data_IF_181354461551
#
_entry.id   IF_181354461551
#
_cell.length_a   1.000
_cell.length_b   1.000
_cell.length_c   1.000
_cell.angle_alpha   90.00
_cell.angle_beta   90.00
_cell.angle_gamma   90.00
#
_symmetry.space_group_name_H-M   'P 1'
#
loop_
_entity.id
_entity.type
_entity.pdbx_description
1 polymer ?
#
# COMPACT_ATOMS: atom_id res chain seq x y z
N UNK A 1 -8.31 -14.80 18.65
CA UNK A 1 -6.91 -14.56 18.93
C UNK A 1 -6.76 -15.72 17.85
N UNK A 2 -5.57 -15.47 16.96
CA UNK A 2 -4.93 -16.42 16.11
C UNK A 2 -4.08 -17.29 16.88
N UNK A 3 -4.52 -18.54 17.00
CA UNK A 3 -3.82 -19.70 17.99
C UNK A 3 -2.52 -19.67 17.79
N UNK A 4 -1.73 -18.88 17.80
CA UNK A 4 -0.04 -18.88 17.76
C UNK A 4 0.23 -18.75 18.77
N UNK A 5 1.48 -19.51 19.23
CA UNK A 5 1.78 -19.45 20.78
C UNK A 5 2.87 -18.24 21.00
N UNK A 6 3.09 -17.55 19.03
CA UNK A 6 4.21 -16.62 19.57
C UNK A 6 2.96 -15.30 19.60
N UNK A 7 1.62 -14.77 19.58
CA UNK A 7 1.11 -14.28 19.74
C UNK A 7 0.54 -13.87 21.33
N UNK A 8 0.43 -15.40 21.86
CA UNK A 8 0.58 -15.00 23.07
C UNK A 8 1.44 -14.41 24.14
N UNK A 9 3.09 -15.21 23.44
CA UNK A 9 3.61 -14.65 24.76
C UNK A 9 4.19 -12.97 24.20
N UNK A 10 3.90 -12.83 22.50
CA UNK A 10 4.05 -11.36 22.51
C UNK A 10 3.09 -9.95 23.29
N UNK A 11 1.85 -10.63 23.35
CA UNK A 11 0.68 -9.79 24.11
C UNK A 11 1.42 -9.49 25.75
N UNK A 12 1.96 -10.65 26.51
CA UNK A 12 2.31 -10.48 27.55
C UNK A 12 3.50 -9.88 27.85
N UNK A 13 4.16 -10.20 26.87
CA UNK A 13 5.71 -9.12 26.68
C UNK A 13 5.61 -7.66 26.39
N UNK A 14 4.66 -7.58 25.71
CA UNK A 14 4.29 -6.08 25.37
C UNK A 14 3.86 -5.34 26.86
N UNK A 15 2.68 -5.99 27.45
CA UNK A 15 2.24 -5.48 28.66
C UNK A 15 3.05 -5.62 29.87
N UNK A 16 4.08 -6.39 30.03
CA UNK A 16 5.48 -6.48 31.11
C UNK A 16 6.16 -5.52 31.03
N UNK A 17 6.74 -5.53 29.71
CA UNK A 17 7.64 -4.23 29.07
C UNK A 17 7.60 -2.96 29.49
N UNK A 18 6.01 -2.98 29.01
CA UNK A 18 5.73 -1.21 29.51
C UNK A 18 5.20 -0.92 31.13
N UNK A 19 4.94 -2.09 31.86
CA UNK A 19 4.71 -2.19 33.29
C UNK A 19 6.22 -1.98 34.07
N UNK A 20 7.00 -2.52 33.38
CA UNK A 20 8.70 -2.58 33.62
C UNK A 20 8.96 -1.12 33.73
N UNK A 21 9.26 -0.70 32.32
CA UNK A 21 9.52 0.63 32.08
C UNK A 21 8.66 1.92 32.98
N UNK A 22 7.52 1.44 33.21
CA UNK A 22 6.75 2.72 34.38
C UNK A 22 7.54 2.32 35.73
N UNK A 23 8.19 1.03 35.96
CA UNK A 23 8.24 0.99 37.54
C UNK A 23 10.00 1.31 37.86
N UNK A 24 10.73 1.31 36.29
CA UNK A 24 12.43 1.91 36.53
C UNK A 24 12.52 3.27 37.22
N UNK A 25 13.30 3.84 38.12
CA UNK A 25 13.62 4.48 38.99
C UNK A 25 13.67 5.90 37.46
N UNK A 26 12.94 6.86 37.74
CA UNK A 26 13.09 8.37 36.91
C UNK A 26 14.70 8.72 36.74
N UNK A 27 14.72 9.19 35.33
CA UNK A 27 16.13 9.19 35.10
C UNK A 27 16.39 11.10 34.93
N UNK A 28 16.97 11.43 35.74
CA UNK A 28 17.47 13.08 35.48
C UNK A 28 17.40 13.53 34.30
N UNK A 29 17.61 13.09 33.49
CA UNK A 29 17.74 13.09 31.55
C UNK A 29 16.39 13.09 31.01
N UNK A 30 15.22 12.54 31.36
CA UNK A 30 13.88 12.28 30.66
C UNK A 30 12.72 13.13 31.57
N UNK A 31 12.11 13.66 31.12
CA UNK A 31 10.51 13.89 31.67
C UNK A 31 10.09 12.68 31.82
N UNK A 32 9.10 13.03 33.19
CA UNK A 32 8.16 11.71 33.36
C UNK A 32 7.01 11.14 32.07
N UNK A 33 6.57 12.23 31.59
CA UNK A 33 6.04 12.28 30.21
C UNK A 33 6.39 11.08 29.39
N UNK A 34 8.06 11.61 29.35
CA UNK A 34 9.18 10.82 27.77
C UNK A 34 9.23 9.08 28.44
N UNK A 35 9.27 9.05 29.92
CA UNK A 35 9.13 7.86 30.01
C UNK A 35 7.68 7.29 29.96
N UNK A 36 6.91 7.52 30.64
CA UNK A 36 5.87 6.83 30.10
C UNK A 36 4.94 6.88 28.92
N UNK A 37 5.82 8.00 28.09
CA UNK A 37 5.35 7.72 26.56
C UNK A 37 6.17 6.57 26.14
N UNK A 38 7.83 6.18 26.42
CA UNK A 38 8.38 5.25 26.44
C UNK A 38 7.68 3.78 26.32
N UNK A 39 7.10 3.42 27.78
CA UNK A 39 6.19 2.45 28.22
C UNK A 39 4.98 2.27 26.65
N UNK A 40 4.34 3.00 26.45
CA UNK A 40 3.80 2.83 25.44
C UNK A 40 4.16 2.78 24.33
N UNK A 41 5.31 3.42 23.83
CA UNK A 41 6.04 3.11 22.36
C UNK A 41 6.55 1.26 22.31
N UNK A 42 6.99 1.30 23.77
CA UNK A 42 7.81 -0.17 23.30
C UNK A 42 6.52 -1.69 23.41
N UNK A 43 5.47 -0.94 23.97
CA UNK A 43 4.15 -1.89 24.19
C UNK A 43 3.62 -1.92 23.20
N UNK A 44 3.76 -0.90 22.03
CA UNK A 44 2.90 -0.99 20.84
C UNK A 44 4.15 -1.57 19.43
N UNK A 45 4.96 -1.53 19.84
CA UNK A 45 6.09 -1.78 19.09
C UNK A 45 6.30 -3.39 19.18
N UNK A 46 6.07 -4.01 20.63
CA UNK A 46 6.18 -5.53 20.45
C UNK A 46 4.75 -6.12 19.96
N UNK A 47 3.81 -5.20 20.37
CA UNK A 47 2.25 -5.86 19.78
C UNK A 47 2.51 -5.56 18.25
N UNK A 48 2.55 -4.99 17.56
CA UNK A 48 2.62 -4.61 15.99
C UNK A 48 3.99 -5.72 15.42
N UNK A 49 4.97 -6.07 16.37
CA UNK A 49 6.00 -6.54 15.53
C UNK A 49 5.92 -8.11 15.68
N UNK A 50 5.18 -8.25 16.75
CA UNK A 50 4.50 -9.71 17.22
C UNK A 50 2.71 -10.08 16.07
N UNK A 51 2.56 -9.12 15.79
CA UNK A 51 0.99 -9.33 15.83
C UNK A 51 0.04 -9.73 16.79
N UNK A 52 0.64 -9.41 17.89
CA UNK A 52 -0.10 -10.17 19.30
C UNK A 52 -1.72 -9.84 19.17
N UNK A 53 -2.26 -8.62 18.73
CA UNK A 53 -3.19 -8.26 18.41
C UNK A 53 -3.68 -7.76 17.32
N UNK A 54 -4.76 -7.65 16.30
CA UNK A 54 -4.67 -6.74 15.59
C UNK A 54 -4.15 -5.41 14.98
N UNK A 55 -3.49 -5.18 13.75
CA UNK A 55 -2.76 -3.73 14.05
C UNK A 55 -3.58 -2.66 14.21
N UNK A 56 -4.89 -2.55 14.48
CA UNK A 56 -5.92 -1.76 14.67
C UNK A 56 -6.10 -1.54 16.20
N UNK A 57 -6.13 -2.40 16.82
CA UNK A 57 -6.22 -2.03 18.48
C UNK A 57 -5.49 -1.81 18.97
N UNK A 58 -4.03 -2.25 18.51
CA UNK A 58 -2.85 -1.98 19.14
C UNK A 58 -2.59 -0.30 18.30
N UNK A 59 -3.41 0.21 17.65
CA UNK A 59 -2.86 1.55 16.88
C UNK A 59 -4.08 2.41 17.60
N UNK A 60 -5.01 1.70 18.69
CA UNK A 60 -6.25 2.43 19.38
C UNK A 60 -5.70 2.36 20.88
N UNK A 61 -4.68 2.46 21.29
CA UNK A 61 -3.93 1.79 22.75
C UNK A 61 -3.51 3.52 22.75
N UNK A 62 -3.30 4.28 22.11
CA UNK A 62 -2.60 5.50 22.70
C UNK A 62 -4.40 6.48 23.35
N UNK A 63 -5.26 6.21 22.64
CA UNK A 63 -6.20 6.68 22.80
C UNK A 63 -6.74 6.63 24.14
N UNK A 64 -6.32 5.28 25.06
CA UNK A 64 -6.69 5.45 26.30
C UNK A 64 -5.46 5.74 27.37
N UNK A 65 -4.82 4.99 26.94
CA UNK A 65 -3.34 5.78 27.85
C UNK A 65 -2.86 6.29 27.84
N UNK A 66 -2.64 7.28 26.80
CA UNK A 66 -1.72 8.89 27.01
C UNK A 66 -2.44 9.87 28.09
N UNK A 67 -4.21 9.67 27.50
CA UNK A 67 -4.64 10.42 28.73
C UNK A 67 -4.29 9.90 30.19
N UNK A 68 -4.15 9.09 30.16
CA UNK A 68 -4.51 7.96 31.67
C UNK A 68 -3.73 7.95 32.56
N UNK A 69 -2.25 8.09 30.91
CA UNK A 69 -0.47 8.43 32.06
C UNK A 69 -0.49 9.72 31.75
N UNK A 70 -1.00 11.03 31.59
CA UNK A 70 -1.07 12.24 31.80
C UNK A 70 -0.27 12.94 30.39
N UNK A 71 -0.07 11.66 29.84
CA UNK A 71 1.39 12.32 28.67
C UNK A 71 0.60 13.27 27.68
N UNK A 72 -0.85 12.86 27.34
CA UNK A 72 -1.32 14.08 26.88
C UNK A 72 -3.27 13.95 26.53
N UNK A 73 -3.84 15.24 26.13
CA UNK A 73 -5.20 14.75 26.41
C UNK A 73 -6.00 13.72 25.41
N UNK A 74 -7.04 13.62 25.85
CA UNK A 74 -7.94 12.53 24.64
C UNK A 74 -8.33 13.47 23.05
N UNK A 75 -8.72 14.70 23.22
CA UNK A 75 -8.92 15.29 21.72
C UNK A 75 -6.78 15.79 21.31
N UNK A 76 -6.04 16.35 22.12
CA UNK A 76 -4.60 15.99 21.19
C UNK A 76 -3.77 14.63 21.24
N UNK A 77 -4.67 13.82 21.76
CA UNK A 77 -4.24 12.45 20.91
C UNK A 77 -5.02 11.82 20.09
N UNK A 78 -6.35 11.90 19.98
CA UNK A 78 -7.37 11.68 18.47
C UNK A 78 -7.27 12.66 17.27
N UNK A 79 -6.46 13.99 17.60
CA UNK A 79 -6.27 14.43 16.66
C UNK A 79 -5.89 13.99 14.84
N UNK A 80 -4.65 13.14 15.68
CA UNK A 80 -3.21 12.35 14.59
C UNK A 80 -4.56 11.33 13.32
N UNK A 81 -5.23 11.04 14.30
CA UNK A 81 -6.90 10.57 13.63
C UNK A 81 -7.03 10.23 12.38
N UNK A 82 -7.32 11.89 12.15
CA UNK A 82 -8.21 12.50 11.30
C UNK A 82 -7.24 12.95 10.74
N UNK A 83 -5.88 13.08 10.52
CA UNK A 83 -4.45 13.75 9.45
C UNK A 83 -5.52 13.83 8.04
N UNK A 84 -5.19 14.38 7.61
CA UNK A 84 -5.75 14.92 6.21
C UNK A 84 -5.20 13.70 4.72
N UNK A 85 -4.18 13.32 5.21
CA UNK A 85 -3.37 12.05 4.36
C UNK A 85 -4.32 10.65 4.39
N UNK A 86 -4.87 10.31 5.59
CA UNK A 86 -5.55 9.54 5.71
C UNK A 86 -6.84 9.69 5.07
N UNK A 87 -7.60 10.56 4.34
CA UNK A 87 -8.74 11.35 3.70
C UNK A 87 -7.83 10.89 2.09
N UNK A 88 -6.58 11.62 1.86
CA UNK A 88 -6.38 11.12 1.15
C UNK A 88 -6.06 9.65 0.30
N UNK A 89 -5.90 8.60 1.34
CA UNK A 89 -5.85 6.89 0.81
C UNK A 89 -7.64 6.79 1.20
N UNK A 90 -8.70 7.22 1.79
CA UNK A 90 -9.34 6.68 1.59
C UNK A 90 -10.29 7.01 0.49
N UNK A 91 -10.28 7.99 -0.33
CA UNK A 91 -10.20 8.27 -1.78
C UNK A 91 -9.62 7.24 -2.56
N UNK A 92 -8.43 7.40 -2.39
CA UNK A 92 -7.82 6.72 -3.43
C UNK A 92 -8.22 5.19 -3.48
N UNK A 93 -8.50 4.06 -2.07
CA UNK A 93 -9.12 2.75 -1.90
C UNK A 93 -10.60 2.68 -2.49
N UNK A 94 -11.66 3.64 -2.20
CA UNK A 94 -13.02 4.32 -3.36
C UNK A 94 -12.45 3.84 -4.55
N UNK A 95 -11.24 4.76 -4.87
CA UNK A 95 -10.85 4.67 -6.29
C UNK A 95 -10.69 3.04 -6.68
N UNK A 96 -9.62 2.82 -5.83
CA UNK A 96 -9.22 1.52 -6.20
C UNK A 96 -10.26 0.20 -6.25
N UNK A 97 -10.84 0.45 -5.12
CA UNK A 97 -12.48 -0.55 -5.26
C UNK A 97 -13.77 -0.53 -6.12
N UNK A 98 -13.72 0.81 -6.59
CA UNK A 98 -14.44 0.95 -8.33
C UNK A 98 -14.01 0.34 -9.29
N UNK A 99 -12.34 0.22 -9.78
CA UNK A 99 -11.45 -0.39 -10.58
C UNK A 99 -11.62 -1.56 -10.44
N UNK A 100 -11.65 -2.68 -9.47
CA UNK A 100 -12.07 -3.76 -8.93
C UNK A 100 -13.27 -4.37 -9.32
N UNK A 101 -14.15 -3.46 -8.98
CA UNK A 101 -15.96 -3.94 -8.91
C UNK A 101 -15.86 -4.27 -10.49
N UNK A 102 -16.13 -3.40 -11.44
CA UNK A 102 -15.84 -2.95 -12.70
C UNK A 102 -15.11 -3.94 -13.46
N UNK A 103 -13.95 -5.25 -13.01
CA UNK A 103 -13.05 -5.53 -13.63
C UNK A 103 -12.00 -5.22 -14.24
N UNK A 104 -12.38 -3.63 -14.30
CA UNK A 104 -11.15 -2.52 -15.43
C UNK A 104 -9.98 -3.05 -15.26
N UNK A 105 -9.55 -3.59 -13.95
CA UNK A 105 -7.89 -4.30 -13.34
C UNK A 105 -7.87 -5.41 -14.59
N UNK A 106 -8.80 -6.37 -14.76
CA UNK A 106 -8.35 -7.63 -15.63
C UNK A 106 -8.10 -7.11 -17.02
N UNK A 107 -9.13 -6.07 -17.47
CA UNK A 107 -8.93 -5.44 -18.67
C UNK A 107 -7.40 -4.46 -19.07
N UNK A 108 -6.69 -3.82 -18.27
CA UNK A 108 -5.82 -3.30 -17.71
C UNK A 108 -4.55 -4.29 -18.03
N UNK A 109 -4.48 -5.15 -17.21
CA UNK A 109 -3.58 -6.52 -16.60
C UNK A 109 -3.69 -7.29 -18.69
N UNK A 110 -4.50 -7.56 -18.83
CA UNK A 110 -3.95 -8.43 -19.93
C UNK A 110 -4.38 -7.79 -21.04
N UNK A 111 -4.32 -6.65 -21.26
CA UNK A 111 -4.36 -5.82 -22.25
C UNK A 111 -2.33 -5.23 -22.29
N UNK A 112 -1.78 -4.92 -21.46
CA UNK A 112 -0.48 -5.36 -21.21
C UNK A 112 0.39 -6.44 -21.58
N UNK A 113 -0.31 -7.67 -20.99
CA UNK A 113 0.15 -9.20 -21.58
C UNK A 113 0.10 -9.48 -23.00
N UNK A 114 -1.29 -9.23 -23.65
CA UNK A 114 -1.55 -8.86 -24.98
C UNK A 114 0.21 -8.71 -25.80
N UNK A 115 0.70 -7.87 -25.03
CA UNK A 115 1.91 -7.42 -25.84
C UNK A 115 3.07 -8.55 -25.63
N UNK A 116 3.09 -9.00 -24.55
CA UNK A 116 4.05 -9.71 -24.05
C UNK A 116 4.40 -11.04 -25.55
N UNK A 117 6.05 -10.95 -25.53
CA UNK A 117 6.27 -11.75 -26.87
C UNK A 117 5.84 -13.43 -26.37
N UNK A 118 6.89 -14.65 -26.95
CA UNK A 118 6.71 -15.92 -26.68
C UNK A 118 7.60 -16.48 -25.87
N UNK A 119 8.93 -15.25 -25.64
CA UNK A 119 9.82 -15.53 -24.70
C UNK A 119 9.06 -16.21 -23.38
N UNK A 120 9.59 -17.33 -22.69
CA UNK A 120 9.23 -17.09 -20.63
C UNK A 120 10.06 -16.09 -20.66
N UNK A 121 10.82 -15.60 -20.58
CA UNK A 121 11.39 -13.90 -19.49
C UNK A 121 10.36 -12.87 -20.32
N UNK A 122 10.11 -12.69 -21.24
CA UNK A 122 9.32 -11.79 -21.82
C UNK A 122 7.59 -12.01 -21.27
N UNK A 123 7.01 -13.32 -20.95
CA UNK A 123 5.74 -13.16 -20.40
C UNK A 123 6.14 -12.65 -18.47
N UNK A 124 7.20 -13.44 -18.10
CA UNK A 124 7.19 -12.82 -16.47
C UNK A 124 7.27 -11.55 -16.97
N UNK A 125 8.13 -10.31 -17.38
CA UNK A 125 8.42 -9.27 -17.72
C UNK A 125 6.59 -8.58 -18.03
N UNK A 126 6.35 -9.20 -18.96
CA UNK A 126 4.84 -8.53 -18.98
C UNK A 126 4.04 -8.53 -17.61
N UNK A 127 4.12 -10.11 -17.17
CA UNK A 127 3.47 -9.83 -15.33
C UNK A 127 3.45 -8.85 -14.27
N UNK A 128 4.79 -9.19 -14.34
CA UNK A 128 5.86 -7.85 -13.74
C UNK A 128 5.29 -6.43 -14.40
N UNK A 129 5.65 -6.24 -15.37
CA UNK A 129 5.05 -4.64 -15.34
C UNK A 129 3.32 -4.72 -15.02
N UNK A 130 2.86 -5.64 -15.15
CA UNK A 130 1.40 -5.13 -15.29
C UNK A 130 0.95 -5.05 -13.81
N UNK A 131 1.85 -6.16 -12.86
CA UNK A 131 1.47 -6.09 -11.62
C UNK A 131 2.31 -4.65 -10.83
N UNK A 132 3.17 -4.07 -11.31
CA UNK A 132 3.89 -2.88 -10.99
C UNK A 132 2.78 -1.55 -11.37
N UNK A 133 2.07 -1.54 -12.77
CA UNK A 133 1.04 -0.35 -13.04
C UNK A 133 -0.03 -0.61 -12.62
N UNK A 134 -0.37 -1.60 -11.96
CA UNK A 134 -1.23 -2.13 -11.31
C UNK A 134 -1.50 -1.27 -9.75
N UNK A 135 -0.55 -2.00 -9.31
CA UNK A 135 0.12 -1.18 -8.12
C UNK A 135 0.52 0.11 -7.28
N UNK A 136 0.64 0.47 -8.88
CA UNK A 136 0.76 2.17 -8.44
C UNK A 136 -0.60 2.70 -7.83
N UNK A 137 -1.65 2.08 -8.09
CA UNK A 137 -3.28 2.72 -7.48
C UNK A 137 -3.94 1.09 -7.03
N UNK A 138 -3.61 0.31 -6.74
CA UNK A 138 -4.47 -0.63 -5.75
C UNK A 138 -2.97 -1.03 -4.77
N UNK A 139 -3.95 -1.77 -3.83
CA UNK A 139 -2.92 -2.30 -2.76
C UNK A 139 -2.27 -3.33 -3.32
N UNK A 140 -0.86 -3.37 -2.90
CA UNK A 140 -0.34 -4.42 -3.30
C UNK A 140 -0.51 -6.03 -3.24
N UNK A 141 -1.28 -6.30 -1.91
CA UNK A 141 -1.98 -7.24 -1.46
C UNK A 141 -2.97 -7.64 -2.75
N UNK A 142 -3.93 -6.80 -3.09
CA UNK A 142 -5.09 -7.09 -4.00
C UNK A 142 -4.41 -7.10 -5.59
N UNK A 143 -3.38 -6.79 -5.83
CA UNK A 143 -3.04 -6.71 -7.46
C UNK A 143 -2.24 -8.11 -7.15
N UNK A 144 -1.40 -8.76 -6.14
CA UNK A 144 -0.88 -9.76 -6.26
C UNK A 144 -2.20 -11.59 -6.51
N UNK A 145 -2.85 -10.94 -5.63
CA UNK A 145 -3.87 -11.87 -5.87
C UNK A 145 -4.79 -12.27 -6.93
N UNK A 146 -4.87 -10.69 -7.59
CA UNK A 146 -5.73 -10.55 -8.68
C UNK A 146 -4.79 -11.35 -9.68
N UNK A 147 -3.11 -11.00 -9.86
CA UNK A 147 -2.94 -11.57 -11.02
C UNK A 147 -2.23 -12.92 -11.02
N UNK A 148 -2.85 -13.67 -10.00
CA UNK A 148 -1.80 -14.80 -9.47
C UNK A 148 -2.83 -16.44 -9.96
N UNK A 149 -4.09 -16.28 -10.25
CA UNK A 149 -4.68 -16.64 -10.89
C UNK A 149 -5.11 -17.15 -12.52
N UNK A 150 -4.59 -15.48 -12.60
CA UNK A 150 -3.93 -15.80 -14.24
C UNK A 150 -2.43 -15.97 -14.61
N UNK A 151 -1.42 -15.51 -13.74
CA UNK A 151 -0.26 -16.35 -14.12
C UNK A 151 -0.39 -18.49 -13.96
N UNK A 152 -1.61 -18.70 -12.59
CA UNK A 152 -1.88 -20.07 -12.35
C UNK A 152 -1.63 -20.47 -13.72
N UNK A 153 -3.01 -19.82 -14.39
CA UNK A 153 -3.38 -20.46 -15.76
C UNK A 153 -2.60 -20.36 -16.48
N UNK A 154 -1.14 -19.45 -16.87
CA UNK A 154 -0.14 -19.64 -18.10
C UNK A 154 0.90 -20.69 -17.62
N UNK A 155 0.93 -20.85 -16.32
CA UNK A 155 1.83 -22.17 -15.56
C UNK A 155 1.54 -23.24 -16.49
N UNK A 156 0.01 -23.48 -16.09
CA UNK A 156 -0.85 -25.07 -16.61
C UNK A 156 -0.40 -25.16 -18.23
N UNK A 157 -0.95 -23.90 -18.81
CA UNK A 157 -0.61 -23.99 -20.36
C UNK A 157 0.66 -24.22 -20.52
N UNK A 158 2.28 -23.73 -19.97
CA UNK A 158 2.74 -24.10 -20.07
C UNK A 158 3.65 -25.83 -19.96
N UNK A 159 2.71 -25.94 -18.63
CA UNK A 159 3.26 -27.56 -17.94
C UNK A 159 2.58 -28.53 -19.01
N UNK A 160 1.45 -28.51 -19.81
CA UNK A 160 0.96 -29.65 -20.47
C UNK A 160 0.56 -29.37 -22.35
N UNK A 161 1.36 -27.89 -22.60
CA UNK A 161 1.40 -27.80 -24.14
C UNK A 161 3.52 -27.97 -24.29
N UNK A 162 3.91 -28.32 -23.61
CA UNK A 162 5.42 -28.18 -23.41
C UNK A 162 6.04 -29.20 -22.75
N UNK A 163 6.10 -30.23 -23.62
CA UNK A 163 6.46 -31.61 -22.57
C UNK A 163 7.35 -32.08 -22.79
N UNK A 164 8.37 -31.19 -23.99
CA UNK A 164 10.36 -31.43 -23.99
C UNK A 164 10.85 -30.56 -22.88
N UNK A 165 10.14 -29.20 -22.47
CA UNK A 165 10.81 -28.54 -21.68
C UNK A 165 11.09 -29.49 -20.28
N UNK A 166 12.22 -29.56 -20.01
CA UNK A 166 12.95 -29.80 -18.99
C UNK A 166 12.28 -29.50 -17.65
N UNK A 167 12.21 -30.40 -16.99
CA UNK A 167 11.58 -30.50 -14.81
C UNK A 167 11.68 -29.10 -14.28
N UNK A 168 12.70 -28.88 -14.63
CA UNK A 168 13.64 -27.65 -13.84
C UNK A 168 13.57 -26.12 -14.60
N UNK A 169 13.15 -26.14 -15.52
CA UNK A 169 12.93 -24.76 -16.31
C UNK A 169 10.91 -24.73 -15.78
N UNK A 170 10.21 -25.63 -16.05
CA UNK A 170 8.81 -25.25 -15.67
C UNK A 170 9.16 -25.24 -14.17
N UNK A 171 10.11 -25.66 -13.18
CA UNK A 171 9.88 -24.83 -11.92
C UNK A 171 10.52 -23.93 -12.01
N UNK A 172 11.72 -23.40 -12.22
CA UNK A 172 12.15 -21.89 -12.57
C UNK A 172 11.08 -20.71 -13.31
N UNK A 173 10.64 -21.43 -14.53
CA UNK A 173 9.48 -20.24 -14.35
C UNK A 173 8.58 -20.45 -13.41
N UNK A 174 7.76 -21.24 -13.42
CA UNK A 174 6.89 -20.83 -12.11
C UNK A 174 7.09 -20.24 -10.78
N UNK A 175 8.16 -20.34 -10.36
CA UNK A 175 8.71 -19.40 -9.30
C UNK A 175 9.04 -17.77 -9.52
N UNK A 176 9.49 -17.79 -10.78
CA UNK A 176 10.43 -16.63 -11.78
C UNK A 176 8.61 -15.52 -11.67
N UNK A 177 8.07 -16.55 -11.89
CA UNK A 177 6.81 -15.97 -12.65
C UNK A 177 5.63 -15.23 -11.15
N UNK A 178 5.82 -16.27 -10.03
CA UNK A 178 4.76 -15.93 -8.99
C UNK A 178 5.73 -14.94 -8.28
N UNK A 179 7.01 -15.16 -7.93
CA UNK A 179 7.62 -13.93 -7.15
C UNK A 179 7.89 -12.56 -7.92
N UNK A 180 8.16 -12.75 -9.67
CA UNK A 180 7.94 -11.47 -10.33
C UNK A 180 6.51 -10.80 -9.74
N UNK A 181 5.23 -11.70 -10.21
CA UNK A 181 4.28 -10.61 -10.15
C UNK A 181 4.48 -10.05 -8.21
N UNK A 182 4.67 -10.69 -7.30
CA UNK A 182 4.81 -10.46 -5.50
C UNK A 182 5.40 -8.70 -5.73
N UNK A 183 7.17 -9.50 -6.14
CA UNK A 183 8.07 -8.47 -5.97
C UNK A 183 7.44 -7.09 -6.78
N UNK A 184 7.08 -7.28 -8.35
CA UNK A 184 6.66 -6.06 -9.09
C UNK A 184 5.43 -5.21 -8.21
N UNK A 185 4.39 -6.41 -7.68
CA UNK A 185 3.57 -5.50 -6.98
C UNK A 185 4.06 -4.12 -5.84
N UNK A 186 4.95 -5.08 -4.94
CA UNK A 186 6.04 -4.07 -4.00
C UNK A 186 6.43 -2.72 -4.72
N UNK A 187 7.00 -2.89 -5.39
CA UNK A 187 7.49 -1.82 -6.46
C UNK A 187 6.96 -1.47 -7.03
N UNK A 188 5.66 -1.42 -7.56
CA UNK A 188 5.03 -0.45 -8.07
C UNK A 188 3.73 0.66 -7.27
N UNK A 189 3.84 -0.45 -6.25
CA UNK A 189 3.17 0.94 -4.91
C UNK A 189 4.41 1.71 -4.17
N UNK A 190 5.52 1.97 -4.16
CA UNK A 190 6.39 3.20 -4.34
C UNK A 190 6.41 3.53 -5.30
N UNK A 191 5.62 3.80 -6.49
CA UNK A 191 5.88 4.41 -7.38
C UNK A 191 5.21 6.11 -7.04
N UNK A 192 3.76 5.66 -5.91
CA UNK A 192 2.86 7.08 -6.14
C UNK A 192 2.78 7.16 -4.46
N UNK A 193 1.80 7.77 -4.37
CA UNK A 193 2.13 8.24 -2.68
C UNK A 193 0.59 7.51 -2.04
N UNK A 194 -0.31 6.54 -3.32
CA UNK A 194 -1.29 6.14 -2.65
C UNK A 194 -1.24 3.90 -2.81
N UNK A 195 -0.03 4.08 -2.81
CA UNK A 195 0.43 2.72 -3.58
C UNK A 195 0.60 1.73 -2.44
N UNK A 196 1.28 2.43 -1.65
CA UNK A 196 1.62 1.79 -0.15
C UNK A 196 1.59 2.50 1.15
N UNK A 197 0.97 2.09 2.60
CA UNK A 197 1.08 3.01 3.41
C UNK A 197 2.12 3.44 4.00
N UNK A 198 3.32 2.88 4.26
CA UNK A 198 5.15 3.51 4.48
C UNK A 198 4.87 5.01 3.49
N UNK A 199 4.66 4.99 2.62
CA UNK A 199 4.76 6.36 1.98
C UNK A 199 3.77 7.12 2.69
N UNK A 200 2.77 6.85 2.93
CA UNK A 200 1.56 7.74 3.64
C UNK A 200 2.21 8.17 4.97
N UNK A 201 2.44 7.15 5.90
CA UNK A 201 3.06 7.41 6.74
C UNK A 201 4.33 8.53 6.76
N UNK A 202 5.27 8.35 6.02
CA UNK A 202 6.08 9.00 5.71
C UNK A 202 5.47 10.47 5.72
N UNK A 203 4.87 10.71 4.41
CA UNK A 203 4.32 12.17 4.12
C UNK A 203 3.22 12.58 5.18
N UNK A 204 2.52 11.86 6.34
CA UNK A 204 1.75 12.43 7.77
C UNK A 204 2.71 12.71 8.65
N UNK A 205 3.74 12.02 8.78
CA UNK A 205 5.02 12.60 9.88
C UNK A 205 5.74 13.46 9.35
N UNK A 206 5.67 13.59 7.91
CA UNK A 206 6.90 15.08 7.55
C UNK A 206 5.95 16.71 7.70
N UNK A 207 4.67 15.98 7.70
CA UNK A 207 3.91 17.36 7.83
C UNK A 207 3.61 17.62 9.31
N UNK A 208 3.14 16.14 9.72
CA UNK A 208 2.90 16.74 11.45
C UNK A 208 4.14 17.48 12.74
N UNK A 209 5.11 16.50 11.75
CA UNK A 209 6.54 16.77 12.49
C UNK A 209 7.51 18.52 12.45
N UNK A 210 7.28 18.56 10.52
CA UNK A 210 7.93 19.38 10.41
C UNK A 210 7.47 20.20 9.77
N UNK A 211 5.95 20.35 9.31
CA UNK A 211 5.05 21.20 8.61
C UNK A 211 5.19 20.99 6.90
N UNK A 212 6.13 19.76 6.72
CA UNK A 212 6.59 19.31 5.00
C UNK A 212 5.58 18.81 4.59
N UNK A 213 4.45 18.91 3.59
CA UNK A 213 3.51 18.14 2.76
C UNK A 213 4.26 17.90 1.52
N UNK A 214 4.37 16.69 1.26
CA UNK A 214 4.92 16.07 0.03
C UNK A 214 3.61 16.17 -0.53
N UNK A 215 3.43 16.55 -2.21
CA UNK A 215 2.30 16.67 -2.58
C UNK A 215 2.85 15.07 -3.10
N UNK A 216 1.50 15.11 -3.80
CA UNK A 216 1.32 13.93 -4.79
C UNK A 216 2.36 13.33 -6.25
N UNK A 217 2.09 14.58 -6.54
CA UNK A 217 3.45 15.39 -7.67
C UNK A 217 4.84 15.10 -7.69
N UNK A 218 4.87 15.65 -6.35
CA UNK A 218 6.36 15.27 -5.55
C UNK A 218 6.92 14.05 -5.37
N UNK A 219 5.98 13.17 -4.99
CA UNK A 219 6.49 12.10 -4.20
C UNK A 219 6.84 11.31 -5.52
N UNK A 220 6.15 11.37 -6.94
CA UNK A 220 5.93 10.87 -7.97
C UNK A 220 7.53 10.95 -8.79
N UNK A 221 8.09 12.22 -8.59
CA UNK A 221 9.24 12.91 -9.02
C UNK A 221 10.45 11.81 -7.98
N UNK A 222 10.18 11.07 -7.55
CA UNK A 222 11.19 10.40 -6.46
C UNK A 222 10.70 8.63 -6.75
N UNK A 223 9.12 8.51 -6.81
CA UNK A 223 8.96 7.12 -6.39
C UNK A 223 9.07 6.46 -7.60
N UNK A 224 8.54 7.17 -8.67
CA UNK A 224 8.34 6.49 -10.28
C UNK A 224 9.74 6.06 -10.91
N UNK A 225 10.60 7.34 -10.56
CA UNK A 225 11.70 6.82 -10.85
C UNK A 225 12.62 5.38 -10.31
N UNK A 226 12.30 5.41 -8.84
CA UNK A 226 13.49 4.33 -8.38
C UNK A 226 12.07 2.91 -9.19
N UNK A 227 11.23 3.31 -8.88
CA UNK A 227 10.31 1.85 -9.36
C UNK A 227 10.64 1.36 -10.64
N UNK A 228 10.84 2.57 -12.01
CA UNK A 228 11.35 2.20 -13.20
C UNK A 228 12.62 1.56 -13.03
N UNK A 229 13.72 1.63 -11.90
CA UNK A 229 15.05 1.13 -12.18
C UNK A 229 14.68 0.05 -11.59
N UNK A 230 14.45 -0.45 -10.67
CA UNK A 230 14.13 -1.16 -9.56
C UNK A 230 13.30 -2.54 -10.82
N UNK A 231 11.83 -2.08 -11.09
CA UNK A 231 11.75 -3.24 -12.36
C UNK A 231 12.13 -3.93 -12.99
N UNK A 232 13.37 -3.23 -13.95
CA UNK A 232 14.14 -4.11 -14.85
C UNK A 232 14.90 -4.80 -14.06
N UNK A 233 15.81 -4.97 -12.87
CA UNK A 233 17.09 -5.23 -12.12
C UNK A 233 15.97 -6.49 -11.47
N UNK A 234 14.72 -6.39 -10.39
CA UNK A 234 14.52 -7.45 -10.53
C UNK A 234 14.10 -8.44 -11.54
N UNK A 235 13.53 -8.37 -12.40
CA UNK A 235 13.48 -8.98 -13.53
C UNK A 235 14.44 -9.92 -13.86
N UNK A 236 15.62 -9.15 -14.31
CA UNK A 236 17.13 -9.49 -14.71
C UNK A 236 17.55 -10.36 -13.57
N UNK A 237 17.73 -9.97 -12.31
CA UNK A 237 17.88 -10.69 -11.38
C UNK A 237 16.88 -12.11 -11.27
N UNK A 238 15.67 -11.49 -11.35
CA UNK A 238 15.01 -13.06 -11.50
C UNK A 238 15.19 -13.96 -12.54
N UNK A 239 15.50 -13.78 -13.78
CA UNK A 239 14.80 -14.48 -14.89
C UNK A 239 16.31 -14.66 -15.32
N UNK A 240 17.47 -14.44 -14.74
CA UNK A 240 18.45 -14.32 -15.91
C UNK A 240 19.77 -15.13 -14.61
N UNK A 241 19.50 -14.97 -13.32
CA UNK A 241 20.55 -15.25 -11.70
C UNK A 241 19.71 -16.11 -11.02
N UNK A 242 18.82 -15.49 -10.40
CA UNK A 242 18.29 -16.69 -9.71
C UNK A 242 17.64 -18.38 -10.47
N UNK A 243 16.54 -18.00 -11.48
CA UNK A 243 15.67 -18.97 -11.70
C UNK A 243 15.93 -18.38 -13.33
N UNK A 244 17.10 -19.14 -13.94
CA UNK A 244 17.08 -19.00 -15.53
C UNK A 244 15.89 -19.89 -16.10
N UNK A 245 15.70 -18.64 -16.68
CA UNK A 245 14.31 -18.93 -17.87
C UNK A 245 14.44 -18.71 -19.41
N UNK A 246 15.22 -19.96 -19.97
CA UNK A 246 15.91 -19.72 -21.15
C UNK A 246 14.99 -20.29 -22.68
N UNK A 247 13.61 -20.71 -22.64
CA UNK A 247 13.00 -21.23 -23.80
C UNK A 247 11.69 -20.37 -24.05
N UNK A 248 10.96 -20.84 -25.42
CA UNK A 248 10.45 -20.00 -26.19
C UNK A 248 8.63 -21.00 -25.85
N UNK A 249 8.20 -20.20 -25.47
CA UNK A 249 6.90 -20.79 -25.50
C UNK A 249 5.72 -21.20 -26.74
N UNK A 250 4.84 -21.99 -26.28
CA UNK A 250 4.13 -22.64 -27.30
C UNK A 250 3.11 -21.06 -28.03
N UNK A 251 2.15 -21.13 -29.01
CA UNK A 251 1.77 -20.21 -29.07
C UNK A 251 0.38 -20.54 -28.37
N UNK A 252 -0.11 -21.41 -27.89
CA UNK A 252 -1.19 -21.55 -26.93
C UNK A 252 -0.84 -20.68 -25.96
N UNK A 253 0.01 -20.66 -25.49
CA UNK A 253 0.50 -19.63 -24.24
C UNK A 253 -0.53 -18.48 -24.57
N UNK A 254 0.01 -17.36 -26.03
CA UNK A 254 -0.60 -16.00 -26.60
C UNK A 254 -2.22 -16.09 -26.69
N UNK A 255 -2.25 -17.44 -27.18
CA UNK A 255 -3.77 -17.45 -27.14
C UNK A 255 -4.43 -17.64 -26.28
N UNK A 256 -4.21 -18.08 -24.72
CA UNK A 256 -4.58 -18.12 -23.66
C UNK A 256 -4.99 -16.79 -22.91
N UNK A 257 -4.22 -15.82 -23.45
CA UNK A 257 -4.13 -15.02 -22.82
C UNK A 257 -5.27 -13.72 -23.67
N UNK A 258 -5.10 -14.34 -25.24
CA UNK A 258 -5.93 -13.26 -26.13
C UNK A 258 -7.40 -13.77 -26.00
N UNK A 259 -7.58 -15.41 -25.56
CA UNK A 259 -9.02 -15.87 -25.08
C UNK A 259 -9.01 -15.63 -23.83
N UNK A 260 -8.64 -15.10 -22.83
CA UNK A 260 -9.19 -14.81 -21.31
C UNK A 260 -9.30 -13.28 -21.65
N UNK A 261 -8.72 -12.29 -22.60
CA UNK A 261 -9.08 -10.80 -23.13
C UNK A 261 -10.18 -10.86 -23.23
N UNK A 262 -10.93 -11.25 -24.83
CA UNK A 262 -11.79 -11.74 -25.24
C UNK A 262 -13.05 -12.12 -24.45
N UNK A 263 -12.88 -12.95 -23.68
CA UNK A 263 -14.14 -13.47 -22.51
C UNK A 263 -14.38 -12.48 -21.31
N UNK A 264 -13.90 -11.33 -21.40
CA UNK A 264 -14.48 -10.37 -20.73
C UNK A 264 -15.21 -9.42 -21.75
N UNK A 265 -15.27 -9.71 -23.09
CA UNK A 265 -16.63 -8.86 -23.53
C UNK A 265 -16.09 -7.69 -24.14
N UNK A 266 -16.74 -6.79 -24.23
CA UNK A 266 -16.74 -5.85 -24.63
C UNK A 266 -16.76 -4.31 -23.51
N UNK A 267 -16.15 -3.31 -23.53
CA UNK A 267 -15.74 -2.46 -22.34
C UNK A 267 -17.14 -1.85 -21.93
N UNK A 268 -17.47 -2.33 -20.58
CA UNK A 268 -18.87 -1.68 -20.44
C UNK A 268 -18.92 -0.23 -20.11
N UNK A 269 -19.78 -0.35 -19.65
CA UNK A 269 -20.48 1.58 -19.28
C UNK A 269 -20.15 1.96 -18.22
N UNK A 270 -19.46 0.70 -17.36
CA UNK A 270 -19.41 1.16 -15.77
C UNK A 270 -17.37 1.28 -15.97
N UNK A 271 -16.84 0.37 -16.47
CA UNK A 271 -15.15 0.50 -17.28
C UNK A 271 -15.11 1.93 -17.82
N UNK A 272 -15.83 1.93 -18.55
CA UNK A 272 -15.79 3.42 -19.18
C UNK A 272 -15.39 4.41 -18.18
N UNK A 273 -16.75 4.53 -17.38
CA UNK A 273 -17.34 5.89 -16.32
C UNK A 273 -15.85 5.63 -15.38
N UNK A 274 -15.36 4.36 -14.83
CA UNK A 274 -14.17 4.34 -13.48
C UNK A 274 -13.13 4.91 -14.52
N UNK A 275 -12.93 4.45 -15.49
CA UNK A 275 -11.65 4.82 -16.46
C UNK A 275 -11.52 6.64 -16.48
N UNK A 276 -12.92 6.67 -16.81
CA UNK A 276 -13.09 8.51 -17.08
C UNK A 276 -12.63 9.10 -15.66
N UNK A 277 -12.99 8.57 -14.64
CA UNK A 277 -12.37 9.30 -13.10
C UNK A 277 -11.90 8.85 -12.88
N UNK A 278 -10.72 7.82 -13.24
CA UNK A 278 -9.05 7.52 -12.53
C UNK A 278 -8.56 8.57 -13.28
N UNK A 279 -8.47 8.95 -14.85
CA UNK A 279 -7.95 9.36 -15.51
C UNK A 279 -8.27 11.20 -15.01
N UNK A 280 -9.50 11.48 -14.63
CA UNK A 280 -9.74 13.04 -14.36
C UNK A 280 -9.07 13.08 -12.74
N UNK A 281 -8.74 12.05 -12.11
CA UNK A 281 -8.58 12.39 -10.75
C UNK A 281 -7.16 12.40 -10.99
N UNK A 282 -6.29 11.43 -11.89
CA UNK A 282 -4.93 11.96 -12.18
C UNK A 282 -4.37 13.23 -12.55
N UNK A 283 -5.56 13.92 -13.70
CA UNK A 283 -5.13 15.05 -14.19
C UNK A 283 -4.81 16.39 -12.89
N UNK A 284 -6.45 15.82 -12.46
CA UNK A 284 -6.12 17.00 -11.31
C UNK A 284 -5.43 16.93 -9.70
N UNK A 285 -4.40 15.60 -9.57
CA UNK A 285 -3.59 15.80 -9.02
C UNK A 285 -1.96 16.60 -9.63
N UNK A 286 -2.27 16.18 -11.18
CA UNK A 286 -1.03 16.89 -11.42
C UNK A 286 -1.19 18.21 -11.79
N UNK A 287 -2.01 18.60 -13.03
CA UNK A 287 -2.59 20.32 -12.41
C UNK A 287 -2.91 21.25 -11.21
N UNK A 288 -3.11 20.39 -10.04
CA UNK A 288 -3.81 20.67 -9.25
C UNK A 288 -3.46 22.28 -8.83
N UNK A 289 -1.66 22.62 -8.82
CA UNK A 289 -1.06 23.87 -8.32
C UNK A 289 -1.65 24.64 -9.79
N UNK A 290 -1.87 24.45 -11.31
CA UNK A 290 -2.46 25.55 -11.23
C UNK A 290 -3.63 25.68 -11.61
N UNK A 291 -4.35 24.73 -10.65
CA UNK A 291 -5.97 24.92 -10.22
C UNK A 291 -6.31 25.77 -8.91
N UNK A 292 -5.30 25.92 -8.50
CA UNK A 292 -5.18 26.55 -7.35
C UNK A 292 -5.06 28.06 -7.46
N UNK A 293 -4.91 28.48 -8.80
CA UNK A 293 -4.14 30.09 -9.08
C UNK A 293 -5.41 30.66 -9.54
N UNK A 294 -6.53 29.49 -9.88
CA UNK A 294 -8.02 30.56 -10.03
C UNK A 294 -8.86 31.01 -8.97
N UNK A 295 -9.53 31.71 -8.84
CA UNK A 295 -9.77 32.39 -7.85
C UNK A 295 -11.48 31.76 -7.50
N UNK A 296 -11.43 31.24 -6.06
CA UNK A 296 -12.43 30.37 -5.65
C UNK A 296 -12.00 28.99 -5.61
N UNK A 297 -10.92 28.51 -6.25
CA UNK A 297 -10.29 26.78 -6.11
C UNK A 297 -8.96 26.49 -5.14
N UNK A 298 -8.66 27.51 -4.51
CA UNK A 298 -7.55 28.08 -3.78
C UNK A 298 -7.49 26.80 -2.92
N UNK A 299 -8.41 26.10 -2.62
CA UNK A 299 -8.64 25.38 -1.04
C UNK A 299 -8.33 23.72 -1.65
N UNK A 300 -7.95 23.83 -2.93
CA UNK A 300 -7.79 22.16 -3.52
C UNK A 300 -6.82 21.63 -3.17
N UNK A 301 -7.36 20.34 -2.18
CA UNK A 301 -5.76 19.72 -1.51
C UNK A 301 -6.26 18.25 -2.15
N UNK A 302 -4.29 17.59 -2.17
CA UNK A 302 -4.95 16.47 -2.54
C UNK A 302 -5.78 15.14 -2.15
N UNK A 303 -5.78 15.22 -0.64
CA UNK A 303 -6.86 14.91 0.20
C UNK A 303 -8.60 14.92 -0.69
N UNK A 304 -8.34 16.51 -0.75
CA UNK A 304 -9.93 16.83 -1.07
C UNK A 304 -9.85 16.30 -2.50
N UNK A 305 -8.99 15.94 -3.60
CA UNK A 305 -9.43 15.89 -4.83
C UNK A 305 -9.45 14.23 -4.63
N UNK A 306 -9.04 13.31 -3.63
CA UNK A 306 -9.24 11.93 -3.24
C UNK A 306 -10.74 11.73 -3.39
N UNK A 307 -10.83 12.29 -2.23
CA UNK A 307 -12.49 12.48 -1.62
C UNK A 307 -13.50 13.00 -2.54
N UNK A 308 -13.46 13.98 -3.59
CA UNK A 308 -14.34 14.48 -4.51
C UNK A 308 -14.68 13.38 -5.38
N UNK A 309 -13.09 12.87 -5.85
CA UNK A 309 -13.21 11.90 -6.86
C UNK A 309 -14.03 10.43 -6.26
N UNK A 310 -13.68 10.43 -5.18
CA UNK A 310 -14.27 8.91 -4.74
C UNK A 310 -15.31 8.99 -4.43
N UNK A 311 -16.18 10.36 -4.19
CA UNK A 311 -18.03 10.69 -3.85
C UNK A 311 -18.11 10.58 -5.08
N UNK A 312 -17.93 11.00 -6.28
CA UNK A 312 -18.61 11.36 -7.30
C UNK A 312 -18.35 9.38 -7.61
N UNK A 313 -18.29 8.63 -7.53
CA UNK A 313 -17.96 7.03 -7.59
C UNK A 313 -19.68 6.28 -7.25
N UNK A 314 -19.83 6.97 -5.98
CA UNK A 314 -21.42 7.00 -5.30
C UNK A 314 -22.23 7.34 -6.08
N UNK A 315 -22.05 8.70 -6.50
CA UNK A 315 -23.13 9.69 -7.17
C UNK A 315 -23.42 9.06 -8.77
N UNK A 316 -22.21 8.37 -9.46
CA UNK A 316 -22.17 8.35 -10.59
C UNK A 316 -22.99 6.94 -10.77
N UNK A 317 -24.29 6.36 -11.63
CA UNK A 317 -25.06 5.31 -11.95
C UNK A 317 -24.01 4.18 -12.91
N UNK A 318 -24.21 3.25 -12.71
CA UNK A 318 -23.24 2.17 -13.35
C UNK A 318 -23.17 2.13 -14.58
N UNK A 319 -24.48 2.06 -15.64
CA UNK A 319 -25.46 2.14 -16.28
C UNK A 319 -25.59 0.66 -16.75
N UNK A 320 -25.97 0.23 -18.00
CA UNK A 320 -26.11 -0.71 -18.94
C UNK A 320 -28.20 -1.84 -17.97
N UNK A 321 -29.09 -0.82 -17.77
CA UNK A 321 -30.06 -1.03 -16.89
C UNK A 321 -30.04 -1.46 -15.44
N UNK A 322 -28.70 -1.54 -14.42
CA UNK A 322 -28.87 -1.81 -13.52
C UNK A 322 -28.76 -0.23 -12.60
N UNK A 323 -29.97 -0.35 -11.93
CA UNK A 323 -30.41 0.64 -10.27
C UNK A 323 -28.65 0.81 -9.75
N UNK A 324 -28.02 0.31 -9.85
CA UNK A 324 -26.65 0.77 -8.47
C UNK A 324 -26.04 2.09 -9.06
N UNK A 325 -25.03 2.20 -8.30
CA UNK A 325 -23.69 3.12 -8.63
C UNK A 325 -22.47 2.91 -8.98
N UNK A 326 -21.77 3.22 -9.85
CA UNK A 326 -20.11 2.37 -9.53
C UNK A 326 -20.00 1.79 -8.30
N UNK A 327 -20.13 2.57 -6.99
CA UNK A 327 -19.88 2.60 -5.64
C UNK A 327 -21.38 2.73 -4.78
N UNK A 328 -21.50 1.60 -4.03
CA UNK A 328 -22.63 1.23 -2.65
C UNK A 328 -21.21 1.26 -1.38
N UNK A 329 -22.17 1.84 -0.78
CA UNK A 329 -21.50 2.09 0.73
C UNK A 329 -20.77 0.70 1.24
N UNK A 330 -21.94 0.06 0.93
CA UNK A 330 -21.44 -1.79 1.46
C UNK A 330 -19.88 -2.67 0.54
N UNK A 331 -19.81 -1.81 -0.36
CA UNK A 331 -18.19 -1.93 -1.59
C UNK A 331 -17.14 -0.64 -0.65
N UNK A 332 -17.66 0.12 -0.03
CA UNK A 332 -16.34 0.74 0.97
C UNK A 332 -16.71 0.09 2.47
N UNK A 333 -17.24 -0.21 2.68
CA UNK A 333 -17.31 -1.32 4.11
C UNK A 333 -16.85 -2.29 4.02
N UNK A 334 -16.46 -3.35 3.02
CA UNK A 334 -16.28 -4.27 2.84
C UNK A 334 -14.53 -4.53 2.36
N UNK A 335 -14.70 -3.13 1.24
CA UNK A 335 -13.01 -3.11 0.36
C UNK A 335 -12.12 -1.86 1.25
N UNK A 336 -12.49 -1.58 1.89
CA UNK A 336 -11.97 -0.34 2.41
C UNK A 336 -10.80 -0.82 4.07
N UNK A 337 -9.62 -1.26 3.43
CA UNK A 337 -8.51 -1.62 4.44
C UNK A 337 -8.71 -0.40 6.01
N UNK A 338 -9.96 -0.27 6.95
CA UNK A 338 -10.20 0.46 8.11
C UNK A 338 -9.25 0.28 9.01
N UNK A 339 -8.86 -0.50 9.54
CA UNK A 339 -7.58 -1.23 10.22
C UNK A 339 -6.08 0.02 9.55
N UNK A 340 -5.75 -0.11 8.62
CA UNK A 340 -4.42 0.44 8.05
C UNK A 340 -5.02 2.34 8.08
N UNK A 341 -5.91 2.81 8.28
CA UNK A 341 -6.47 3.82 8.60
C UNK A 341 -6.17 4.44 9.99
N UNK A 342 -6.82 3.28 10.78
CA UNK A 342 -6.19 3.37 12.51
C UNK A 342 -5.12 3.39 12.87
N UNK A 343 -4.09 2.47 11.79
CA UNK A 343 -2.83 2.39 12.05
C UNK A 343 -1.68 3.79 11.75
N UNK A 344 -2.76 4.45 11.06
CA UNK A 344 -1.84 5.61 11.11
C UNK A 344 -2.34 6.87 11.89
N UNK A 345 -3.34 6.85 12.42
CA UNK A 345 -3.77 7.43 13.33
C UNK A 345 -2.57 7.13 14.87
N UNK A 346 -2.80 6.22 15.12
CA UNK A 346 -1.99 5.50 16.37
C UNK A 346 -0.59 6.00 16.23
N UNK A 347 -0.16 4.93 14.79
CA UNK A 347 1.14 5.80 14.56
C UNK A 347 1.59 7.67 14.86
N UNK A 348 0.91 8.20 14.48
CA UNK A 348 1.28 9.72 14.22
C UNK A 348 1.33 10.40 15.79
N UNK A 349 -0.14 10.06 16.20
CA UNK A 349 -0.46 9.87 17.89
C UNK A 349 1.04 9.37 18.91
N UNK A 350 1.99 8.37 18.63
CA UNK A 350 2.60 7.94 19.27
C UNK A 350 4.13 8.62 18.30
N UNK A 351 4.08 9.14 17.05
CA UNK A 351 5.20 10.06 17.11
C UNK A 351 5.27 11.30 18.12
N UNK A 352 4.01 11.86 17.66
CA UNK A 352 3.73 13.45 18.53
C UNK A 352 3.93 13.48 19.85
N UNK A 353 3.52 12.59 20.70
CA UNK A 353 3.80 12.38 21.95
C UNK A 353 5.57 11.69 22.26
N UNK A 354 6.00 11.30 21.07
CA UNK A 354 7.27 11.21 21.77
C UNK A 354 8.04 12.60 21.41
N UNK A 355 7.32 13.13 20.54
CA UNK A 355 8.21 14.25 20.21
C UNK A 355 8.11 15.42 21.23
N UNK A 356 6.52 15.39 21.86
CA UNK A 356 6.41 16.75 23.14
C UNK A 356 6.31 16.36 24.58
N UNK A 357 7.32 14.91 24.83
CA UNK A 357 7.55 14.53 26.08
C UNK A 357 9.17 14.57 26.30
N UNK A 358 9.69 14.93 25.10
CA UNK A 358 11.24 14.94 25.22
C UNK A 358 11.83 13.51 24.58
N UNK A 359 10.98 12.48 24.54
CA UNK A 359 11.79 11.21 24.06
C UNK A 359 12.23 10.72 22.97
N UNK A 360 12.12 11.57 22.22
CA UNK A 360 12.46 11.59 20.53
C UNK A 360 14.17 11.99 20.51
N UNK A 361 14.03 13.28 21.35
CA UNK A 361 15.22 14.16 22.24
C UNK A 361 16.28 13.58 22.43
N UNK A 362 15.91 12.29 23.65
CA UNK A 362 16.55 11.91 24.68
C UNK A 362 17.04 10.67 24.07
N UNK A 363 16.31 9.94 22.52
CA UNK A 363 16.91 8.61 22.50
C UNK A 363 17.57 9.06 21.44
N UNK A 364 17.56 10.26 20.33
CA UNK A 364 18.57 10.80 19.48
C UNK A 364 19.59 11.71 20.46
N UNK A 365 19.90 11.79 21.17
CA UNK A 365 21.10 12.39 21.97
C UNK A 365 21.67 11.23 22.42
N UNK A 366 21.47 9.85 22.88
CA UNK A 366 21.81 8.76 23.42
C UNK A 366 22.37 8.00 22.25
N UNK A 367 22.21 8.26 20.92
CA UNK A 367 23.02 7.68 19.49
C UNK A 367 24.13 8.21 19.23
N UNK A 368 25.08 7.57 19.17
CA UNK A 368 26.82 8.09 19.28
C UNK A 368 26.77 9.27 18.32
N UNK A 369 27.29 10.64 18.04
CA UNK A 369 27.02 11.43 17.13
C UNK A 369 28.27 11.12 16.40
N UNK A 370 28.84 10.20 16.04
CA UNK A 370 30.23 9.96 16.01
C UNK A 370 30.16 8.61 15.08
N UNK A 371 29.68 8.00 14.01
CA UNK A 371 30.62 6.63 13.32
C UNK A 371 31.70 7.72 12.27
N UNK A 372 32.71 8.27 13.35
CA UNK A 372 34.11 8.21 12.81
C UNK A 372 34.58 6.75 11.95
N UNK A 373 34.39 6.84 11.06
CA UNK A 373 34.91 5.95 10.09
C UNK A 373 35.91 7.02 9.33
N UNK A 374 36.49 7.63 10.38
CA UNK A 374 37.91 7.96 9.71
C UNK A 374 38.89 8.32 10.69
#
# INVERSE_FOLDING_TARGET
MPDNKKSKVGFLLGIVSAIIILILPESESLPIEGKRAAAVFVWMGIWWATEAVPIAITALIPLVFFPLLGISTIEATAAPYANKNIFLFLGGFFLSIAIQKCNLHKRMALTVLKFTGTRGKSIIGGFMLSSCVLSMWIMNTSTTIMLLPIGLAIITVINESMDELSTSDKINFQIALLLGIAYAANIGGIATLIGTAPNMALNGFMEEQYNVSISFVDWMKVGLPVSMILLPLTWISLTRFSFPVNFETSQKTQETIITMRNNLGKISTSEKRVFFIFIFTALLWIFRSYINDISGLEGLSDPGIAMLCGLVLFLTPSGGGNQNNLLEWKDAEAGVPWGVLLLFGGGLSLAAAAQSSGLAAWIGGSMPTGLNIF
#
